data_IF_902827888699
#
_entry.id   IF_902827888699
#
_cell.length_a   1.000
_cell.length_b   1.000
_cell.length_c   1.000
_cell.angle_alpha   90.00
_cell.angle_beta   90.00
_cell.angle_gamma   90.00
#
_symmetry.space_group_name_H-M   'P 1'
#
loop_
_entity.id
_entity.type
_entity.pdbx_description
1 polymer ?
#
# COMPACT_ATOMS: atom_id res chain seq x y z
N UNK A 1 16.89 3.20 15.27
CA UNK A 1 15.59 4.58 14.86
C UNK A 1 15.66 5.28 14.10
N UNK A 2 16.33 5.47 13.37
CA UNK A 2 16.09 6.57 11.76
C UNK A 2 16.41 5.46 11.19
N UNK A 3 17.32 3.89 11.04
CA UNK A 3 17.46 2.89 10.45
C UNK A 3 15.84 2.70 10.10
N UNK A 4 15.51 1.89 11.04
CA UNK A 4 13.99 1.42 10.90
C UNK A 4 12.97 2.44 10.73
N UNK A 5 12.67 3.69 11.05
CA UNK A 5 12.21 4.15 10.15
C UNK A 5 12.01 4.13 8.43
N UNK A 6 13.90 4.54 8.05
CA UNK A 6 13.68 4.50 6.87
C UNK A 6 13.24 3.47 6.16
N UNK A 7 13.75 2.27 7.04
CA UNK A 7 12.96 0.74 6.30
C UNK A 7 11.76 0.66 5.96
N UNK A 8 11.19 0.86 7.05
CA UNK A 8 9.41 1.18 6.60
C UNK A 8 8.67 2.13 6.23
N UNK A 9 9.62 3.31 6.14
CA UNK A 9 9.22 4.35 5.39
C UNK A 9 9.36 4.23 3.72
N UNK A 10 10.60 3.35 3.29
CA UNK A 10 11.11 2.84 1.63
C UNK A 10 9.96 2.17 1.90
N UNK A 11 10.13 0.72 2.60
CA UNK A 11 8.81 -0.42 2.19
C UNK A 11 7.51 0.48 1.97
N UNK A 12 7.14 1.02 2.46
CA UNK A 12 5.51 1.88 2.72
C UNK A 12 5.49 2.65 1.23
N UNK A 13 6.49 3.50 1.10
CA UNK A 13 6.73 4.15 -0.05
C UNK A 13 6.55 3.49 -1.59
N UNK A 14 7.55 2.15 -1.81
CA UNK A 14 7.64 1.78 -2.72
C UNK A 14 6.54 0.50 -2.76
N UNK A 15 5.44 0.07 -1.80
CA UNK A 15 4.39 -0.50 -1.91
C UNK A 15 3.19 0.09 -2.62
N UNK A 16 3.06 1.76 -2.70
CA UNK A 16 2.41 2.56 -2.42
C UNK A 16 2.27 3.19 -4.11
N UNK A 17 3.86 3.09 -4.62
CA UNK A 17 4.57 2.91 -6.19
C UNK A 17 3.98 1.84 -7.07
N UNK A 18 4.01 1.11 -6.63
CA UNK A 18 3.22 -0.79 -6.81
C UNK A 18 1.63 -0.10 -7.37
N UNK A 19 1.32 -0.06 -8.52
CA UNK A 19 -0.17 0.03 -9.11
C UNK A 19 -0.63 -1.25 -8.75
N UNK A 20 -2.22 -1.25 -7.82
CA UNK A 20 -2.78 -2.09 -7.28
C UNK A 20 -3.91 -1.44 -7.93
N UNK A 21 -5.38 -2.26 -7.09
CA UNK A 21 -7.05 -2.17 -8.01
C UNK A 21 -6.70 -0.31 -7.11
N UNK A 22 -6.56 -0.32 -6.44
CA UNK A 22 -6.82 1.47 -5.61
C UNK A 22 -6.67 2.10 -6.56
N UNK A 23 -5.44 2.05 -7.18
CA UNK A 23 -4.82 2.72 -7.73
C UNK A 23 -5.12 3.51 -9.38
N UNK A 24 -5.79 2.24 -9.89
CA UNK A 24 -6.20 2.07 -11.05
C UNK A 24 -7.65 2.81 -11.06
N UNK A 25 -8.29 2.41 -9.65
CA UNK A 25 -10.04 3.00 -9.62
C UNK A 25 -9.62 4.75 -9.25
N UNK A 26 -8.84 5.33 -8.22
CA UNK A 26 -8.43 6.42 -8.39
C UNK A 26 -8.15 7.45 -10.02
N UNK A 27 -6.94 6.77 -10.54
CA UNK A 27 -6.41 7.10 -11.85
C UNK A 27 -7.95 7.32 -12.92
N UNK A 28 -8.59 5.95 -13.02
CA UNK A 28 -9.57 6.31 -14.20
C UNK A 28 -10.90 6.99 -13.45
N UNK A 29 -11.60 7.33 -11.95
CA UNK A 29 -12.29 8.23 -11.73
C UNK A 29 -11.69 9.56 -11.59
N UNK A 30 -10.38 9.99 -11.58
CA UNK A 30 -9.78 11.48 -12.01
C UNK A 30 -9.74 11.65 -13.10
N UNK A 31 -9.34 11.05 -14.25
CA UNK A 31 -9.68 10.91 -15.92
C UNK A 31 -10.81 11.15 -16.22
N UNK A 32 -12.15 10.34 -15.93
CA UNK A 32 -13.07 10.48 -16.41
C UNK A 32 -14.09 11.21 -15.56
N UNK A 33 -13.90 11.87 -14.46
CA UNK A 33 -14.81 12.43 -13.53
C UNK A 33 -14.18 14.22 -12.90
N UNK A 34 -12.98 14.38 -12.96
CA UNK A 34 -11.69 15.08 -12.18
C UNK A 34 -11.43 14.22 -10.81
N UNK A 35 -10.30 15.19 -10.51
CA UNK A 35 -9.38 15.23 -9.05
C UNK A 35 -10.66 15.08 -8.10
N UNK A 36 -11.24 16.03 -8.16
CA UNK A 36 -12.53 16.29 -7.13
C UNK A 36 -13.20 15.45 -6.67
N UNK A 37 -13.67 14.63 -7.81
CA UNK A 37 -14.44 13.51 -7.39
C UNK A 37 -13.67 12.19 -6.81
N UNK A 38 -12.61 12.23 -7.55
CA UNK A 38 -11.46 10.87 -7.29
C UNK A 38 -10.94 10.79 -5.82
N UNK A 39 -11.04 12.64 -4.98
CA UNK A 39 -10.60 12.46 -4.06
C UNK A 39 -11.73 11.64 -2.90
N UNK A 40 -13.21 11.38 -3.41
CA UNK A 40 -13.93 10.55 -2.43
C UNK A 40 -13.19 9.34 -2.18
N UNK A 41 -12.70 8.61 -3.58
CA UNK A 41 -12.34 7.65 -3.50
C UNK A 41 -10.68 7.16 -2.56
N UNK A 42 -10.09 8.46 -2.79
CA UNK A 42 -8.65 8.43 -1.85
C UNK A 42 -8.96 8.85 -0.60
N UNK A 43 -10.04 9.38 -0.35
CA UNK A 43 -10.27 9.03 1.14
C UNK A 43 -11.17 7.66 1.50
N UNK A 44 -11.61 7.19 0.95
CA UNK A 44 -12.21 5.76 1.05
C UNK A 44 -10.51 4.96 1.74
N UNK A 45 -9.55 5.09 0.25
CA UNK A 45 -8.56 3.79 0.56
C UNK A 45 -7.74 3.90 1.76
N UNK A 46 -7.61 5.63 2.13
CA UNK A 46 -6.91 5.73 3.27
C UNK A 46 -7.58 5.56 4.54
N UNK A 47 -8.52 5.19 4.77
CA UNK A 47 -9.84 4.82 5.98
C UNK A 47 -9.53 3.37 5.95
N UNK A 48 -9.69 3.01 4.59
CA UNK A 48 -9.81 1.03 4.30
C UNK A 48 -8.19 0.69 4.83
N UNK A 49 -7.20 1.50 4.22
CA UNK A 49 -5.36 1.28 5.14
C UNK A 49 -5.54 1.50 6.62
N UNK A 50 -6.33 2.33 6.87
CA UNK A 50 -6.02 2.88 8.46
C UNK A 50 -6.46 1.62 9.13
N UNK A 51 -7.49 1.39 8.54
CA UNK A 51 -8.28 0.09 9.28
C UNK A 51 -7.41 -0.86 9.46
N UNK A 52 -6.70 -1.70 8.74
CA UNK A 52 -6.02 -2.61 8.35
C UNK A 52 -4.36 -2.17 9.30
N UNK A 53 -4.25 -0.88 9.42
CA UNK A 53 -2.96 -0.53 10.10
C UNK A 53 -3.36 -0.61 11.45
N UNK A 54 -4.88 0.23 12.06
CA UNK A 54 -5.25 -0.10 12.93
C UNK A 54 -5.23 -1.67 13.97
N UNK A 55 -5.43 -2.41 12.90
CA UNK A 55 -5.76 -4.01 13.63
C UNK A 55 -4.32 -4.76 13.52
N UNK A 56 -3.37 -4.38 12.60
CA UNK A 56 -2.12 -4.77 12.93
C UNK A 56 -1.35 -4.07 14.31
N UNK A 57 -1.65 -2.83 14.40
CA UNK A 57 -1.04 -2.56 15.56
C UNK A 57 -1.68 -3.20 16.85
N UNK A 58 -3.47 -3.26 16.72
CA UNK A 58 -3.52 -4.21 18.28
C UNK A 58 -3.43 -5.13 18.06
N UNK A 59 -3.24 -5.98 16.73
CA UNK A 59 -2.78 -7.50 16.84
C UNK A 59 -1.44 -7.85 17.09
N UNK A 60 -0.30 -7.00 17.03
CA UNK A 60 0.79 -7.09 17.35
C UNK A 60 0.87 -6.73 19.47
N UNK A 61 0.14 -6.05 19.58
CA UNK A 61 -0.12 -5.60 21.24
C UNK A 61 -0.23 -6.54 21.75
N UNK A 62 -0.64 -7.78 21.09
CA UNK A 62 -1.62 -8.75 22.08
C UNK A 62 -0.61 -9.91 21.59
N UNK A 63 0.92 -9.72 21.13
CA UNK A 63 1.85 -11.00 20.34
C UNK A 63 2.69 -10.49 21.07
N UNK A 64 3.06 -11.02 22.10
CA UNK A 64 4.46 -10.89 22.81
C UNK A 64 5.98 -11.34 22.06
N UNK A 65 6.96 -10.33 21.98
CA UNK A 65 7.88 -10.20 21.72
C UNK A 65 8.53 -11.79 21.91
N UNK A 66 9.18 -12.44 20.99
CA UNK A 66 10.03 -14.06 21.62
C UNK A 66 8.49 -15.35 21.63
N UNK A 67 7.93 -15.01 21.37
CA UNK A 67 6.81 -15.87 21.64
C UNK A 67 6.60 -16.94 20.58
N UNK A 68 6.17 -17.80 20.66
CA UNK A 68 5.75 -19.16 19.32
C UNK A 68 4.27 -17.91 18.04
N UNK A 69 3.92 -17.22 18.60
CA UNK A 69 2.96 -16.63 17.60
C UNK A 69 4.06 -15.79 17.14
N UNK A 70 4.58 -15.10 17.51
CA UNK A 70 5.76 -13.69 17.09
C UNK A 70 6.26 -14.22 16.53
N UNK A 71 7.04 -15.12 16.32
CA UNK A 71 7.64 -15.92 15.41
C UNK A 71 7.33 -16.58 13.87
N UNK A 72 5.75 -17.14 14.13
CA UNK A 72 4.97 -17.64 13.02
C UNK A 72 4.51 -16.03 12.51
N UNK A 73 4.72 -15.13 13.10
CA UNK A 73 3.81 -13.74 12.33
C UNK A 73 5.29 -13.24 11.24
N UNK A 74 6.44 -13.28 12.18
CA UNK A 74 7.47 -12.88 11.62
C UNK A 74 8.00 -13.49 10.11
N UNK A 75 7.81 -14.88 10.22
CA UNK A 75 7.96 -15.55 8.84
C UNK A 75 6.81 -15.85 7.99
N UNK A 76 5.60 -15.31 8.41
CA UNK A 76 4.37 -15.10 7.38
C UNK A 76 4.55 -13.94 6.52
N UNK A 77 4.75 -12.90 7.54
CA UNK A 77 4.95 -11.36 6.72
C UNK A 77 6.30 -11.30 5.64
N UNK A 78 7.38 -12.33 6.27
CA UNK A 78 8.50 -12.11 5.32
C UNK A 78 8.45 -12.93 4.22
N UNK A 79 7.51 -14.45 4.41
CA UNK A 79 7.08 -15.25 2.95
C UNK A 79 6.06 -14.45 2.41
N UNK A 80 5.37 -13.57 2.77
CA UNK A 80 4.41 -12.81 2.05
C UNK A 80 5.22 -11.48 1.55
N UNK A 81 6.02 -10.51 1.82
CA UNK A 81 7.21 -9.38 1.17
C UNK A 81 7.66 -10.12 0.12
N UNK A 82 8.48 -11.47 0.84
CA UNK A 82 9.04 -12.03 -0.58
C UNK A 82 7.99 -12.66 -1.97
N UNK A 83 6.85 -13.30 -1.65
CA UNK A 83 5.71 -13.53 -2.54
C UNK A 83 5.66 -11.77 -2.96
N UNK A 84 5.21 -10.90 -2.66
CA UNK A 84 4.90 -9.97 -3.58
C UNK A 84 5.83 -9.42 -4.26
N UNK A 85 7.33 -9.27 -3.31
CA UNK A 85 8.29 -8.76 -4.11
C UNK A 85 8.45 -9.29 -5.70
N UNK A 86 8.06 -11.25 -5.24
CA UNK A 86 8.55 -11.59 -6.96
C UNK A 86 7.21 -11.66 -7.67
N UNK A 87 5.87 -11.11 -7.24
CA UNK A 87 5.07 -10.78 -8.54
C UNK A 87 5.33 -9.58 -9.04
N UNK A 88 5.86 -8.95 -8.41
CA UNK A 88 6.17 -7.53 -9.10
C UNK A 88 7.47 -7.42 -9.91
N UNK A 89 8.43 -8.31 -9.60
CA UNK A 89 9.75 -8.56 -10.52
C UNK A 89 9.47 -9.21 -12.20
N UNK A 90 7.94 -10.33 -12.07
CA UNK A 90 7.52 -11.09 -13.21
C UNK A 90 6.19 -10.34 -13.53
N UNK A 91 5.98 -9.00 -12.62
CA UNK A 91 4.87 -8.18 -13.96
C UNK A 91 5.23 -8.25 -15.61
N UNK A 92 4.49 -8.08 -15.89
CA UNK A 92 4.31 -7.76 -17.66
C UNK A 92 4.90 -6.22 -17.60
N UNK A 93 4.05 -5.87 -16.66
CA UNK A 93 3.90 -4.39 -17.01
C UNK A 93 2.35 -4.37 -17.27
N UNK A 94 1.29 -3.89 -16.39
CA UNK A 94 -0.24 -3.21 -16.54
C UNK A 94 -0.23 -2.23 -17.48
N UNK A 95 -0.64 -2.21 -18.20
CA UNK A 95 -1.35 -0.98 -19.52
C UNK A 95 -2.26 -0.61 -18.98
N UNK A 96 -1.93 0.75 -19.05
CA UNK A 96 -2.88 1.55 -18.32
C UNK A 96 -4.11 2.38 -19.38
N UNK A 97 -5.05 1.45 -19.78
CA UNK A 97 -5.62 1.90 -20.87
C UNK A 97 -6.90 2.58 -20.35
N UNK A 98 -6.75 3.51 -20.89
CA UNK A 98 -8.37 4.51 -20.54
C UNK A 98 -9.48 4.48 -22.28
N UNK A 99 -9.96 3.48 -21.48
CA UNK A 99 -11.45 3.30 -22.20
C UNK A 99 -12.40 4.15 -22.44
N UNK A 100 -11.92 5.44 -23.29
CA UNK A 100 -12.82 6.52 -23.31
C UNK A 100 -14.32 6.28 -23.45
N UNK A 101 -14.90 5.28 -23.58
CA UNK A 101 -16.08 4.77 -24.11
C UNK A 101 -17.32 4.79 -23.13
N UNK A 102 -17.29 5.18 -21.92
CA UNK A 102 -18.39 5.17 -20.74
C UNK A 102 -19.21 6.98 -21.39
N UNK A 103 -19.46 7.06 -22.48
CA UNK A 103 -20.69 7.86 -22.81
C UNK A 103 -21.85 7.79 -21.96
N UNK A 104 -22.77 8.15 -20.65
CA UNK A 104 -23.74 7.99 -20.00
C UNK A 104 -23.22 7.56 -19.09
N UNK A 105 -22.59 6.67 -18.65
CA UNK A 105 -22.31 6.37 -16.95
C UNK A 105 -22.33 7.19 -16.00
N UNK A 106 -23.97 7.22 -14.97
CA UNK A 106 -23.72 8.23 -13.93
C UNK A 106 -22.34 8.48 -13.22
N UNK A 107 -22.30 9.86 -13.18
CA UNK A 107 -21.16 10.69 -12.58
C UNK A 107 -20.66 10.17 -10.41
N UNK A 108 -20.17 9.76 -10.19
CA UNK A 108 -20.33 8.77 -9.15
C UNK A 108 -20.48 10.50 -8.19
N UNK A 109 -21.00 10.43 -6.84
CA UNK A 109 -21.11 10.96 -5.88
C UNK A 109 -19.72 11.37 -4.85
N UNK A 110 -19.57 12.27 -4.22
CA UNK A 110 -18.54 12.01 -3.77
C UNK A 110 -18.56 10.80 -2.38
N UNK A 111 -19.57 10.81 -1.58
CA UNK A 111 -19.90 10.22 -0.73
C UNK A 111 -20.15 8.37 -1.31
N UNK A 112 -20.42 8.30 -2.89
CA UNK A 112 -20.11 7.00 -3.19
C UNK A 112 -18.94 6.67 -3.47
N UNK A 113 -18.03 7.50 -4.01
CA UNK A 113 -16.58 7.54 -4.40
C UNK A 113 -15.71 7.09 -2.95
N UNK A 114 -16.61 7.64 -1.89
CA UNK A 114 -15.62 7.13 -0.67
C UNK A 114 -15.61 5.70 -0.72
N UNK A 115 -16.86 4.98 -0.24
CA UNK A 115 -17.64 3.54 -0.33
C UNK A 115 -16.83 3.23 -0.93
N UNK A 116 -16.72 3.33 -2.60
CA UNK A 116 -15.95 2.86 -3.94
C UNK A 116 -14.54 2.52 -3.18
N UNK A 117 -14.13 3.54 -2.95
CA UNK A 117 -12.74 3.70 -2.34
C UNK A 117 -12.66 2.79 -1.47
N UNK A 118 -12.92 2.69 -0.13
CA UNK A 118 -13.36 1.95 1.04
C UNK A 118 -13.21 0.30 0.52
N UNK A 119 -14.39 -0.18 0.40
CA UNK A 119 -14.54 -1.39 -0.35
C UNK A 119 -13.27 -1.78 -0.83
N UNK A 120 -12.84 -0.87 -2.41
CA UNK A 120 -11.68 -1.53 -2.34
C UNK A 120 -10.47 -2.07 -1.69
N UNK A 121 -10.08 -0.84 -0.80
CA UNK A 121 -9.11 -1.20 0.20
C UNK A 121 -9.55 -2.52 1.03
N UNK A 122 -10.03 -2.49 1.92
CA UNK A 122 -10.90 -3.78 2.06
C UNK A 122 -11.05 -4.97 1.97
N UNK A 123 -11.19 -5.17 0.70
CA UNK A 123 -11.58 -6.46 -0.21
C UNK A 123 -10.09 -6.78 -0.79
N UNK A 124 -8.96 -5.61 -0.76
CA UNK A 124 -7.62 -6.19 -1.29
C UNK A 124 -7.06 -6.83 -0.21
N UNK A 125 -6.37 -8.36 -0.30
CA UNK A 125 -5.53 -8.90 0.43
C UNK A 125 -4.49 -8.67 0.52
N UNK A 126 -4.00 -7.94 -0.61
CA UNK A 126 -2.44 -7.12 -0.36
C UNK A 126 -2.34 -5.91 0.26
N UNK A 127 -3.17 -5.15 0.81
CA UNK A 127 -2.86 -4.01 1.95
C UNK A 127 -3.27 -5.23 3.46
N UNK A 128 -4.24 -6.04 3.95
CA UNK A 128 -4.21 -6.30 4.81
C UNK A 128 -2.72 -6.70 5.64
N UNK A 129 -2.69 -7.74 4.54
CA UNK A 129 -1.12 -8.92 4.65
C UNK A 129 -0.01 -7.75 4.29
N UNK A 130 0.16 -6.78 3.52
CA UNK A 130 1.28 -5.75 3.95
C UNK A 130 1.21 -5.25 4.93
N UNK A 131 0.11 -4.84 5.48
CA UNK A 131 0.30 -3.83 6.88
C UNK A 131 0.61 -4.71 8.39
N UNK A 132 0.27 -5.86 7.92
CA UNK A 132 0.70 -6.84 8.76
C UNK A 132 1.82 -7.41 9.20
N UNK A 133 2.30 -7.04 7.93
CA UNK A 133 3.66 -7.92 7.55
C UNK A 133 4.86 -6.62 8.04
N UNK A 134 4.53 -4.98 7.85
CA UNK A 134 5.17 -4.41 8.10
C UNK A 134 5.27 -3.75 9.43
N UNK A 135 3.99 -4.15 10.21
CA UNK A 135 4.16 -4.13 11.51
C UNK A 135 5.24 -4.98 12.21
N UNK A 136 5.23 -6.37 11.91
CA UNK A 136 6.22 -7.18 12.56
C UNK A 136 7.18 -6.47 12.50
N UNK A 137 7.95 -5.98 11.79
CA UNK A 137 9.19 -5.20 11.96
C UNK A 137 9.25 -4.00 12.87
N UNK A 138 8.35 -3.41 13.04
CA UNK A 138 7.77 -2.79 14.44
C UNK A 138 8.04 -3.08 15.70
N UNK A 139 7.79 -4.73 15.29
CA UNK A 139 8.12 -5.24 16.63
C UNK A 139 9.17 -4.92 18.09
N UNK A 140 8.97 -4.88 18.91
CA UNK A 140 9.67 -4.08 20.18
C UNK A 140 9.96 -2.48 19.87
N UNK A 141 9.32 -1.93 19.24
CA UNK A 141 9.57 -0.41 19.12
C UNK A 141 8.40 0.01 20.08
N UNK A 142 8.15 1.05 21.37
CA UNK A 142 7.27 1.49 21.65
C UNK A 142 6.17 1.89 21.00
N UNK A 143 4.53 1.63 22.07
CA UNK A 143 3.58 1.49 21.49
C UNK A 143 3.24 2.89 21.06
N UNK A 144 3.44 3.94 21.54
CA UNK A 144 3.46 5.64 21.55
C UNK A 144 4.25 5.56 19.74
N UNK A 145 5.16 4.78 19.54
CA UNK A 145 5.97 5.56 18.16
C UNK A 145 5.51 4.06 17.28
N UNK A 146 4.85 3.06 17.50
CA UNK A 146 3.99 2.16 16.44
C UNK A 146 3.02 3.07 16.34
N UNK A 147 2.47 3.88 16.62
CA UNK A 147 0.99 4.83 16.48
C UNK A 147 1.64 5.71 15.83
N UNK A 148 2.29 6.47 16.24
CA UNK A 148 2.82 7.64 15.32
C UNK A 148 3.04 7.00 13.87
N UNK A 149 3.93 6.07 13.39
CA UNK A 149 3.99 5.49 12.49
C UNK A 149 2.59 5.01 11.61
N UNK A 150 1.94 4.35 12.13
CA UNK A 150 0.83 4.42 11.93
C UNK A 150 0.17 5.51 11.06
N UNK A 151 -0.54 6.51 12.41
CA UNK A 151 -0.98 7.92 11.42
C UNK A 151 0.00 8.31 10.64
N UNK A 152 1.71 8.26 10.72
CA UNK A 152 2.12 9.10 9.31
C UNK A 152 1.56 7.86 8.06
N UNK A 153 1.85 6.41 8.16
CA UNK A 153 1.33 5.70 7.24
C UNK A 153 -0.07 6.34 6.49
N UNK A 154 -1.05 6.46 7.33
CA UNK A 154 -2.08 6.58 6.68
C UNK A 154 -2.64 8.04 6.28
N UNK A 155 -1.93 9.43 6.64
CA UNK A 155 -1.44 10.73 5.94
C UNK A 155 -0.23 10.27 4.63
N UNK A 156 0.24 9.36 5.01
CA UNK A 156 0.95 9.14 3.42
C UNK A 156 0.57 8.93 2.45
N UNK A 157 -0.34 7.93 2.43
CA UNK A 157 -1.66 7.27 1.77
C UNK A 157 -2.71 7.91 1.01
N UNK A 158 -2.90 8.81 1.90
CA UNK A 158 -3.72 9.86 1.31
C UNK A 158 -3.64 10.97 0.80
N UNK A 159 -2.00 11.46 1.08
CA UNK A 159 -1.25 12.62 0.12
C UNK A 159 -0.71 12.13 -1.17
N UNK A 160 -0.26 10.74 -1.09
CA UNK A 160 -0.18 10.07 -2.38
C UNK A 160 -1.53 9.59 -3.32
N UNK A 161 -2.59 9.16 -3.08
CA UNK A 161 -3.84 9.21 -3.79
C UNK A 161 -4.25 10.53 -3.88
N UNK A 162 -4.21 11.76 -3.48
CA UNK A 162 -4.99 13.33 -4.00
C UNK A 162 -3.49 13.40 -4.95
N UNK A 163 -2.28 12.82 -4.41
CA UNK A 163 -1.19 13.65 -5.38
C UNK A 163 -1.67 12.97 -6.98
N UNK A 164 -1.98 11.59 -7.19
CA UNK A 164 -2.16 10.32 -7.90
C UNK A 164 -3.54 11.00 -8.74
N UNK A 165 -4.26 11.52 -7.79
CA UNK A 165 -5.58 11.93 -8.82
C UNK A 165 -5.77 13.46 -9.27
N UNK A 166 -5.04 13.97 -8.63
CA UNK A 166 -4.82 15.58 -9.45
C UNK A 166 -3.60 15.46 -10.59
N UNK A 167 -2.79 14.62 -10.80
CA UNK A 167 -1.60 14.43 -11.60
C UNK A 167 -2.52 14.04 -12.46
N UNK A 168 -3.47 12.74 -12.78
CA UNK A 168 -4.08 11.99 -13.39
C UNK A 168 -4.74 12.64 -14.20
N UNK A 169 -5.42 14.18 -13.76
CA UNK A 169 -6.30 15.09 -14.36
C UNK A 169 -5.35 15.53 -15.85
N UNK A 170 -3.64 15.27 -16.30
CA UNK A 170 -3.08 15.37 -16.85
C UNK A 170 -2.66 14.13 -17.65
N UNK A 171 -2.90 13.94 -18.78
CA UNK A 171 -3.04 12.76 -19.86
C UNK A 171 -1.22 12.38 -20.08
N UNK A 172 -0.74 13.44 -20.29
CA UNK A 172 0.90 13.43 -20.05
C UNK A 172 1.83 12.54 -19.15
N UNK A 173 1.01 13.14 -17.65
CA UNK A 173 1.55 12.46 -16.16
C UNK A 173 1.25 10.76 -16.56
N UNK A 174 -0.06 10.41 -16.80
CA UNK A 174 -0.50 8.98 -17.32
C UNK A 174 0.35 8.52 -18.14
N UNK A 175 0.74 8.92 -19.09
CA UNK A 175 1.52 8.00 -20.17
C UNK A 175 2.86 7.73 -20.31
N UNK A 176 3.64 9.06 -19.11
CA UNK A 176 4.59 9.31 -18.43
C UNK A 176 4.85 8.26 -17.24
N UNK A 177 4.20 8.03 -16.81
CA UNK A 177 4.13 7.27 -15.59
C UNK A 177 3.58 5.67 -15.84
N UNK A 178 3.00 5.43 -17.18
CA UNK A 178 2.79 4.38 -17.64
C UNK A 178 3.95 3.58 -17.91
N UNK A 179 4.12 4.46 -18.68
CA UNK A 179 6.00 3.89 -19.67
C UNK A 179 7.05 2.99 -18.80
N UNK A 180 7.33 3.90 -17.20
CA UNK A 180 7.86 3.76 -16.54
C UNK A 180 7.56 2.53 -15.35
N UNK A 181 6.05 2.25 -15.24
CA UNK A 181 5.70 1.13 -14.92
C UNK A 181 6.36 0.10 -14.38
N UNK A 182 6.82 -0.43 -15.44
CA UNK A 182 7.41 -2.01 -15.11
C UNK A 182 9.03 -1.76 -14.54
N UNK A 183 9.64 -0.53 -14.74
CA UNK A 183 10.68 -0.28 -13.84
C UNK A 183 10.77 0.10 -12.73
N UNK A 184 9.52 0.18 -12.32
CA UNK A 184 9.28 1.15 -11.01
C UNK A 184 8.63 -0.53 -10.05
N UNK A 185 7.86 -0.86 -10.86
CA UNK A 185 7.18 -2.79 -10.24
C UNK A 185 8.45 -3.28 -10.10
N UNK A 186 9.90 -3.71 -10.50
CA UNK A 186 10.77 -4.62 -10.73
C UNK A 186 11.78 -3.68 -9.43
N UNK A 187 11.88 -2.32 -9.21
CA UNK A 187 12.80 -1.89 -8.34
C UNK A 187 11.94 -2.44 -7.17
N UNK A 188 10.44 -2.05 -7.10
CA UNK A 188 10.11 -2.32 -5.62
C UNK A 188 10.05 -3.86 -5.27
N UNK A 189 9.68 -4.51 -6.48
CA UNK A 189 10.00 -6.00 -6.13
C UNK A 189 11.25 -6.40 -5.71
N UNK A 190 12.24 -6.15 -5.84
CA UNK A 190 13.37 -5.78 -5.55
C UNK A 190 13.84 -5.39 -4.19
N UNK A 191 13.37 -4.19 -3.62
CA UNK A 191 13.58 -3.64 -2.40
C UNK A 191 12.07 -4.61 -1.58
N UNK A 192 11.81 -5.08 -1.93
CA UNK A 192 10.10 -5.90 -0.71
C UNK A 192 11.04 -7.48 -0.49
N UNK A 193 12.11 -7.88 -1.50
CA UNK A 193 12.73 -9.18 -1.39
C UNK A 193 14.15 -8.84 -0.57
N UNK A 194 14.81 -7.59 -0.38
CA UNK A 194 15.86 -7.53 0.52
C UNK A 194 14.97 -7.57 1.68
N UNK A 195 13.83 -6.50 1.73
CA UNK A 195 13.47 -6.74 2.92
C UNK A 195 12.75 -7.91 3.72
N UNK A 196 11.98 -8.63 2.91
CA UNK A 196 11.87 -9.69 3.26
C UNK A 196 13.16 -10.89 3.55
N UNK A 197 14.80 -10.81 3.27
CA UNK A 197 15.74 -11.37 3.71
C UNK A 197 15.85 -11.08 5.14
N UNK A 198 16.04 -9.58 5.49
CA UNK A 198 16.50 -9.18 6.38
C UNK A 198 15.58 -9.80 7.44
N UNK A 199 14.25 -9.74 7.65
CA UNK A 199 13.16 -9.77 8.60
C UNK A 199 13.26 -11.49 8.45
N UNK A 200 13.77 -12.20 7.53
CA UNK A 200 14.40 -13.86 8.29
C UNK A 200 15.17 -14.13 8.72
N UNK A 201 16.37 -13.18 8.42
CA UNK A 201 17.59 -13.49 9.26
C UNK A 201 17.66 -12.81 10.51
N UNK A 202 16.53 -11.84 11.03
CA UNK A 202 16.48 -11.29 11.86
C UNK A 202 15.49 -12.53 12.96
N UNK A 203 15.15 -13.14 12.32
CA UNK A 203 13.81 -14.35 13.09
C UNK A 203 14.62 -15.19 13.26
N UNK A 204 15.29 -15.59 12.43
CA UNK A 204 16.58 -16.47 12.76
C UNK A 204 17.66 -16.59 13.79
N UNK A 205 18.05 -15.36 13.93
CA UNK A 205 19.22 -14.53 15.13
C UNK A 205 18.28 -14.48 16.58
N UNK A 206 17.20 -14.46 16.71
CA UNK A 206 16.22 -14.45 17.41
C UNK A 206 15.59 -15.95 18.14
N UNK A 207 16.16 -16.82 17.27
CA UNK A 207 15.91 -18.34 18.31
C UNK A 207 17.64 -18.80 19.09
#
# INVERSE_FOLDING_TARGET
MIEQFLMVAGAHFLALLSPGPDFFLIVRTALLHGWRRASGICVGVALGNGLFIGLAWAGLSAIQPGSPAFTILQWAGSLYLAWLGWQLLRSPGTSITVDGSTHGAPRPGWGQGLRMGLASALLNPKNALFYASLFSLLAGTPRSLQALYGVWMVSVVLGWDLLVAAAAGHRAVVERFARHLRSIERVTGATLLLIAVGVATQALANR
#
